data_IF_171286029197
#
_entry.id   IF_171286029197
#
_cell.length_a   1.000
_cell.length_b   1.000
_cell.length_c   1.000
_cell.angle_alpha   90.00
_cell.angle_beta   90.00
_cell.angle_gamma   90.00
#
_symmetry.space_group_name_H-M   'P 1'
#
loop_
_entity.id
_entity.type
_entity.pdbx_description
1 polymer ?
#
# COMPACT_ATOMS: atom_id res chain seq x y z
N UNK A 1 -10.40 20.39 4.38
CA UNK A 1 -10.35 18.39 5.46
C UNK A 1 -10.72 17.81 4.21
N UNK A 2 -10.38 16.13 4.87
CA UNK A 2 -10.35 15.01 3.74
C UNK A 2 -10.88 14.07 4.38
N UNK A 3 -12.17 13.71 3.40
CA UNK A 3 -12.74 12.64 3.70
C UNK A 3 -12.97 11.24 2.63
N UNK A 4 -12.55 10.05 3.56
CA UNK A 4 -12.55 8.91 2.85
C UNK A 4 -14.03 8.20 2.84
N UNK A 5 -14.76 8.46 1.52
CA UNK A 5 -16.09 8.07 1.44
C UNK A 5 -16.37 6.52 1.57
N UNK A 6 -17.40 6.33 2.45
CA UNK A 6 -17.69 4.58 2.75
C UNK A 6 -18.31 4.18 1.04
N UNK A 7 -17.69 3.65 -0.11
CA UNK A 7 -18.25 3.01 -0.92
C UNK A 7 -17.52 2.11 -1.78
N UNK A 8 -17.48 1.24 -0.42
CA UNK A 8 -17.70 -0.14 -0.88
C UNK A 8 -15.43 -0.72 -0.97
N UNK A 9 -15.41 -1.79 -1.81
CA UNK A 9 -14.03 -1.70 -1.95
C UNK A 9 -13.47 -1.37 -2.86
N UNK A 10 -13.63 -0.17 -2.81
CA UNK A 10 -12.97 1.49 -4.01
C UNK A 10 -13.00 2.28 -3.18
N UNK A 11 -12.08 3.24 -3.99
CA UNK A 11 -11.05 4.59 -3.35
C UNK A 11 -12.21 5.75 -4.09
N UNK A 12 -12.73 6.62 -3.48
CA UNK A 12 -13.62 7.99 -3.50
C UNK A 12 -13.09 8.87 -2.16
N UNK A 13 -12.31 9.87 -2.17
CA UNK A 13 -11.77 10.64 -1.78
C UNK A 13 -11.46 12.22 -1.85
N UNK A 14 -12.68 13.06 -0.78
CA UNK A 14 -12.80 14.18 -1.67
C UNK A 14 -12.38 14.86 -0.39
N UNK A 15 -11.11 15.91 -1.18
CA UNK A 15 -10.64 17.30 -0.56
C UNK A 15 -11.24 18.25 -0.55
N UNK A 16 -11.63 19.08 0.68
CA UNK A 16 -12.62 20.03 0.88
C UNK A 16 -11.11 21.21 1.73
N UNK A 17 -10.85 22.60 0.82
CA UNK A 17 -9.88 23.79 1.40
C UNK A 17 -10.72 24.85 0.82
N UNK A 18 -11.42 25.52 1.42
CA UNK A 18 -11.67 27.63 1.18
C UNK A 18 -12.62 27.29 0.47
N UNK A 19 -13.55 26.46 0.30
CA UNK A 19 -14.39 26.56 -0.29
C UNK A 19 -15.00 25.79 -1.69
N UNK A 20 -13.34 24.60 -2.28
CA UNK A 20 -13.10 24.17 -3.43
C UNK A 20 -13.15 23.07 -3.13
N UNK A 21 -13.51 22.02 -3.72
CA UNK A 21 -13.87 20.46 -3.84
C UNK A 21 -12.95 20.15 -4.69
N UNK A 22 -12.11 18.96 -4.72
CA UNK A 22 -11.29 17.80 -5.30
C UNK A 22 -11.77 16.48 -4.69
N UNK A 23 -11.85 15.61 -5.94
CA UNK A 23 -11.62 14.53 -5.82
C UNK A 23 -10.78 13.09 -6.63
N UNK A 24 -10.29 12.73 -5.44
CA UNK A 24 -9.52 11.70 -6.07
C UNK A 24 -10.09 10.58 -5.93
N UNK A 25 -10.17 10.19 -7.20
CA UNK A 25 -10.99 8.71 -7.79
C UNK A 25 -12.45 8.57 -7.82
N UNK A 26 -13.36 7.86 -8.35
CA UNK A 26 -14.83 7.92 -8.16
C UNK A 26 -15.69 6.89 -8.08
N UNK A 27 -15.02 5.82 -7.15
CA UNK A 27 -15.61 4.19 -6.88
C UNK A 27 -15.95 3.68 -8.52
N UNK A 28 -16.77 2.13 -7.71
CA UNK A 28 -16.97 1.29 -9.23
C UNK A 28 -18.35 2.32 -10.05
N UNK A 29 -18.64 1.65 -11.23
CA UNK A 29 -19.19 2.32 -12.20
C UNK A 29 -21.20 2.17 -11.31
N UNK A 30 -22.47 2.91 -12.05
CA UNK A 30 -23.34 3.00 -11.96
C UNK A 30 -23.55 1.96 -13.30
N UNK A 31 -24.06 1.00 -13.06
CA UNK A 31 -24.83 -0.21 -14.16
C UNK A 31 -25.69 0.43 -14.71
N UNK A 32 -26.78 1.40 -14.45
CA UNK A 32 -28.00 2.25 -14.83
C UNK A 32 -28.25 3.34 -14.54
N UNK A 33 -27.76 4.59 -15.09
CA UNK A 33 -27.90 5.87 -14.84
C UNK A 33 -29.58 5.60 -15.83
N UNK A 34 -30.32 5.34 -14.93
CA UNK A 34 -31.89 6.04 -15.71
C UNK A 34 -32.07 6.82 -16.05
N UNK A 35 -32.23 7.14 -17.88
CA UNK A 35 -32.51 8.80 -17.95
C UNK A 35 -31.94 9.52 -18.81
N UNK A 36 -31.16 9.71 -18.46
CA UNK A 36 -29.93 11.18 -19.13
C UNK A 36 -28.40 11.33 -18.99
N UNK A 37 -27.94 10.00 -18.92
CA UNK A 37 -26.57 9.71 -19.36
C UNK A 37 -26.74 8.36 -20.29
N UNK A 38 -26.12 8.59 -21.30
CA UNK A 38 -25.99 7.31 -22.38
C UNK A 38 -24.82 6.45 -21.68
N UNK A 39 -25.94 4.91 -21.34
CA UNK A 39 -25.15 4.04 -20.85
C UNK A 39 -24.05 3.96 -21.11
N UNK A 40 -22.91 3.79 -20.16
CA UNK A 40 -21.67 3.25 -20.35
C UNK A 40 -22.21 1.75 -20.63
N UNK A 41 -22.55 1.01 -21.77
CA UNK A 41 -22.79 -0.08 -21.86
C UNK A 41 -21.19 -1.18 -21.75
N UNK A 42 -21.63 -1.35 -20.52
CA UNK A 42 -20.49 -2.75 -19.95
C UNK A 42 -20.93 -3.79 -21.22
N UNK A 43 -20.19 -4.06 -21.73
CA UNK A 43 -20.63 -5.26 -22.92
C UNK A 43 -20.81 -6.07 -22.60
N UNK A 44 -22.21 -6.87 -22.28
CA UNK A 44 -22.22 -7.96 -21.62
C UNK A 44 -21.48 -9.12 -22.15
N UNK A 45 -20.68 -9.25 -23.03
CA UNK A 45 -19.99 -10.40 -23.19
C UNK A 45 -18.44 -10.45 -22.13
N UNK A 46 -18.41 -9.25 -21.36
CA UNK A 46 -17.83 -9.21 -19.98
C UNK A 46 -18.12 -10.20 -18.85
N UNK A 47 -17.59 -11.85 -19.11
CA UNK A 47 -18.68 -12.95 -19.11
C UNK A 47 -18.11 -12.87 -17.13
N UNK A 48 -18.94 -13.23 -16.47
CA UNK A 48 -19.05 -14.25 -15.11
C UNK A 48 -17.93 -13.61 -13.95
N UNK A 49 -17.02 -12.63 -14.62
CA UNK A 49 -17.03 -11.71 -12.99
C UNK A 49 -18.18 -10.51 -12.13
N UNK A 50 -19.24 -10.53 -13.49
CA UNK A 50 -20.07 -9.51 -12.83
C UNK A 50 -20.73 -9.86 -11.46
N UNK A 51 -20.33 -10.61 -10.56
CA UNK A 51 -20.22 -10.30 -9.05
C UNK A 51 -19.97 -9.04 -8.41
N UNK A 52 -18.95 -8.88 -8.68
CA UNK A 52 -18.54 -7.64 -7.57
C UNK A 52 -18.77 -6.11 -8.78
N UNK A 53 -19.66 -6.38 -9.53
CA UNK A 53 -20.27 -5.29 -10.47
C UNK A 53 -22.01 -5.44 -9.54
N UNK A 54 -22.25 -6.29 -8.98
CA UNK A 54 -23.51 -6.21 -8.66
C UNK A 54 -23.55 -5.06 -7.40
N UNK A 55 -22.88 -4.73 -6.60
CA UNK A 55 -22.65 -3.78 -5.71
C UNK A 55 -22.25 -2.45 -6.34
N UNK A 56 -21.89 -2.43 -7.73
CA UNK A 56 -21.14 -1.09 -8.35
C UNK A 56 -22.11 -0.17 -8.16
N UNK A 57 -23.41 -0.31 -8.17
CA UNK A 57 -24.43 0.83 -8.45
C UNK A 57 -24.93 1.82 -6.88
N UNK A 58 -24.53 1.09 -5.86
CA UNK A 58 -24.37 1.54 -4.19
C UNK A 58 -22.66 2.22 -4.50
N UNK A 59 -22.49 1.54 -5.08
CA UNK A 59 -20.93 2.87 -4.61
C UNK A 59 -20.66 4.12 -5.02
N UNK A 60 -20.87 4.16 -6.21
CA UNK A 60 -21.04 5.55 -7.34
C UNK A 60 -22.47 6.44 -6.46
N UNK A 61 -23.42 5.74 -5.83
CA UNK A 61 -24.54 6.42 -5.51
C UNK A 61 -24.21 6.66 -3.99
N UNK A 62 -23.23 6.50 -3.57
CA UNK A 62 -22.94 6.83 -1.86
C UNK A 62 -21.75 7.70 -2.40
N UNK A 63 -20.73 7.71 -3.21
CA UNK A 63 -20.45 8.95 -4.04
C UNK A 63 -21.28 10.12 -4.14
N UNK A 64 -22.26 10.25 -4.71
CA UNK A 64 -23.03 11.34 -5.66
C UNK A 64 -23.87 11.28 -4.27
N UNK A 65 -24.44 10.95 -3.57
CA UNK A 65 -25.45 11.31 -2.21
C UNK A 65 -25.07 11.77 -0.92
N UNK A 66 -23.18 11.73 -1.13
CA UNK A 66 -22.37 12.12 0.02
C UNK A 66 -22.20 13.90 -0.49
N UNK A 67 -21.52 14.00 -1.60
CA UNK A 67 -21.30 15.06 -2.71
C UNK A 67 -22.49 16.10 -2.29
N UNK A 68 -23.64 15.54 -2.59
CA UNK A 68 -25.23 16.19 -2.76
C UNK A 68 -24.96 16.57 -0.78
N UNK A 69 -24.98 15.72 0.14
CA UNK A 69 -25.15 16.09 1.24
C UNK A 69 -24.41 17.31 1.67
N UNK A 70 -23.03 17.30 1.51
CA UNK A 70 -22.51 18.57 1.55
C UNK A 70 -22.50 19.51 0.15
N UNK A 71 -23.64 19.50 -0.38
CA UNK A 71 -23.82 20.60 -1.23
C UNK A 71 -22.96 21.11 -1.76
N UNK A 72 -22.30 20.18 -2.50
CA UNK A 72 -20.85 19.84 -3.98
C UNK A 72 -21.97 20.87 -4.74
N UNK A 73 -21.33 21.93 -5.08
CA UNK A 73 -22.00 22.13 -6.64
C UNK A 73 -21.03 21.94 -8.07
N UNK A 74 -20.27 22.31 -7.69
CA UNK A 74 -18.85 21.49 -8.71
C UNK A 74 -17.64 20.93 -7.72
N UNK A 75 -16.80 20.32 -8.60
CA UNK A 75 -15.75 19.88 -8.47
C UNK A 75 -14.97 21.06 -9.44
N UNK A 76 -13.95 21.37 -8.23
CA UNK A 76 -12.59 21.90 -9.40
C UNK A 76 -11.63 21.34 -9.80
N UNK A 77 -11.14 19.75 -9.58
CA UNK A 77 -10.98 18.75 -9.91
C UNK A 77 -10.97 17.39 -9.52
N UNK A 78 -10.72 16.47 -10.67
CA UNK A 78 -10.90 15.22 -10.77
C UNK A 78 -9.29 14.82 -10.64
N UNK A 79 -8.74 13.54 -10.04
CA UNK A 79 -7.87 12.73 -10.35
C UNK A 79 -8.42 11.51 -10.81
N UNK A 80 -8.35 10.52 -11.56
CA UNK A 80 -8.00 9.07 -12.01
C UNK A 80 -7.05 8.43 -11.58
N UNK A 81 -7.06 8.05 -10.90
CA UNK A 81 -5.06 7.06 -10.50
C UNK A 81 -4.53 6.37 -11.37
N UNK A 82 -5.70 5.53 -11.84
CA UNK A 82 -5.67 4.42 -12.73
C UNK A 82 -6.74 3.66 -13.55
N UNK A 83 -6.76 3.09 -14.69
CA UNK A 83 -8.23 2.51 -14.93
C UNK A 83 -8.70 1.37 -14.50
N UNK A 84 -8.67 0.68 -13.47
CA UNK A 84 -9.74 0.29 -12.92
C UNK A 84 -10.97 0.84 -12.65
N UNK A 85 -11.82 -0.30 -12.49
CA UNK A 85 -12.77 0.08 -12.55
C UNK A 85 -14.01 0.94 -10.70
N UNK A 86 -13.27 0.21 -9.79
CA UNK A 86 -13.20 0.49 -8.57
C UNK A 86 -12.51 2.24 -8.38
N UNK A 87 -11.94 2.72 -9.24
CA UNK A 87 -10.97 4.11 -9.35
C UNK A 87 -12.00 4.87 -9.98
N UNK A 88 -11.94 4.26 -11.92
CA UNK A 88 -12.65 5.37 -12.27
C UNK A 88 -13.81 5.79 -12.85
N UNK A 89 -14.43 4.24 -12.54
CA UNK A 89 -15.48 3.53 -12.71
C UNK A 89 -16.97 4.54 -12.60
N UNK A 90 -16.96 5.51 -11.35
CA UNK A 90 -17.96 5.97 -11.31
C UNK A 90 -18.02 7.20 -12.19
N UNK A 91 -16.47 8.23 -13.02
CA UNK A 91 -16.43 9.50 -13.32
C UNK A 91 -17.86 9.69 -14.11
N UNK A 92 -18.17 8.74 -15.21
CA UNK A 92 -19.11 9.41 -15.84
C UNK A 92 -20.18 9.92 -15.04
N UNK A 93 -20.64 9.10 -13.91
CA UNK A 93 -22.01 9.92 -13.04
C UNK A 93 -21.32 10.92 -12.11
N UNK A 94 -20.40 11.13 -12.01
CA UNK A 94 -20.12 11.82 -11.28
C UNK A 94 -19.81 13.00 -12.05
N UNK A 95 -19.23 13.40 -13.25
CA UNK A 95 -19.25 14.13 -14.38
C UNK A 95 -20.41 14.77 -14.52
N UNK A 96 -21.50 13.93 -14.80
CA UNK A 96 -23.00 14.32 -15.55
C UNK A 96 -23.19 15.40 -14.55
N UNK A 97 -23.16 15.51 -13.08
CA UNK A 97 -23.51 16.16 -12.31
C UNK A 97 -22.56 17.30 -11.99
N UNK A 98 -21.10 16.80 -11.73
CA UNK A 98 -20.21 17.92 -10.59
C UNK A 98 -19.33 18.41 -11.54
N UNK A 99 -19.58 18.36 -12.94
CA UNK A 99 -18.13 18.50 -13.66
C UNK A 99 -18.82 20.06 -14.49
N UNK A 100 -17.84 20.83 -14.70
CA UNK A 100 -18.08 21.90 -15.50
C UNK A 100 -16.84 22.27 -16.66
N UNK A 101 -16.58 23.35 -17.63
CA UNK A 101 -15.53 23.58 -17.70
C UNK A 101 -14.45 24.35 -17.47
N UNK A 102 -14.90 24.57 -16.13
CA UNK A 102 -13.56 24.82 -15.13
C UNK A 102 -12.75 23.86 -14.45
N UNK A 103 -13.41 22.64 -14.07
CA UNK A 103 -12.94 21.03 -13.63
C UNK A 103 -11.95 20.59 -14.26
N UNK A 104 -10.46 20.66 -13.82
CA UNK A 104 -9.45 19.84 -13.89
C UNK A 104 -9.63 18.14 -14.18
N UNK A 105 -8.99 17.31 -15.17
CA UNK A 105 -9.28 16.40 -14.73
C UNK A 105 -8.30 15.60 -14.97
N UNK A 106 -7.33 15.58 -13.88
CA UNK A 106 -6.03 14.72 -13.75
C UNK A 106 -5.92 13.19 -14.18
N UNK A 107 -5.22 12.70 -15.15
CA UNK A 107 -4.99 11.11 -15.40
C UNK A 107 -3.80 10.78 -15.94
N UNK A 108 -3.36 9.83 -16.43
CA UNK A 108 -2.38 9.03 -17.36
C UNK A 108 -3.16 8.71 -18.32
N UNK A 109 -2.53 9.25 -19.59
CA UNK A 109 -2.45 8.60 -20.37
C UNK A 109 -2.53 6.79 -20.63
N UNK A 110 -3.89 5.95 -20.88
CA UNK A 110 -3.92 4.98 -21.20
C UNK A 110 -2.63 4.20 -21.92
N UNK A 111 -2.15 3.27 -21.52
CA UNK A 111 -1.04 2.75 -21.75
C UNK A 111 -1.30 0.64 -21.54
N UNK A 112 -1.55 0.04 -22.44
CA UNK A 112 -1.54 -1.23 -22.78
C UNK A 112 -1.08 -1.97 -21.80
N UNK A 113 -1.63 -3.33 -21.16
CA UNK A 113 -0.73 -3.78 -19.84
C UNK A 113 -0.97 -5.59 -20.51
N UNK A 114 0.03 -6.21 -19.55
CA UNK A 114 -0.44 -7.43 -19.56
C UNK A 114 -1.79 -7.89 -19.03
N UNK A 115 -2.42 -7.08 -18.44
CA UNK A 115 -3.67 -7.85 -18.07
C UNK A 115 -4.94 -7.52 -19.27
N UNK A 116 -4.34 -6.76 -20.26
CA UNK A 116 -5.13 -6.64 -21.70
C UNK A 116 -4.63 -7.59 -22.38
N UNK A 117 -3.78 -8.39 -22.39
CA UNK A 117 -3.63 -9.49 -23.16
C UNK A 117 -4.21 -10.58 -22.64
N UNK A 118 -3.55 -11.01 -21.18
CA UNK A 118 -4.01 -12.53 -20.75
C UNK A 118 -5.70 -12.66 -20.11
N UNK A 119 -6.20 -11.69 -19.95
CA UNK A 119 -7.28 -11.33 -19.27
C UNK A 119 -8.38 -10.95 -20.73
N UNK A 120 -9.01 -11.66 -21.34
CA UNK A 120 -10.07 -10.73 -22.66
C UNK A 120 -11.13 -10.36 -22.22
N UNK A 121 -11.43 -10.28 -20.57
CA UNK A 121 -12.62 -9.66 -19.61
C UNK A 121 -12.24 -8.13 -19.34
N UNK A 122 -10.94 -7.59 -19.11
CA UNK A 122 -10.26 -6.63 -17.90
C UNK A 122 -10.96 -5.17 -19.31
N UNK A 123 -12.01 -4.50 -18.76
CA UNK A 123 -12.55 -3.42 -19.54
C UNK A 123 -11.41 -1.95 -19.08
N UNK A 124 -10.26 -2.10 -18.47
CA UNK A 124 -9.60 -0.85 -18.17
C UNK A 124 -9.96 -0.05 -19.11
N UNK A 125 -9.40 -0.40 -20.82
CA UNK A 125 -9.61 0.84 -21.88
C UNK A 125 -11.05 1.01 -21.58
N UNK A 126 -12.04 0.64 -21.57
CA UNK A 126 -13.34 0.94 -21.61
C UNK A 126 -13.58 2.20 -20.80
N UNK A 127 -12.91 1.80 -19.57
CA UNK A 127 -13.24 2.36 -18.51
C UNK A 127 -12.69 4.17 -18.48
N UNK A 128 -11.34 3.84 -18.55
CA UNK A 128 -10.32 4.89 -19.18
C UNK A 128 -11.29 5.64 -20.31
N UNK A 129 -11.68 5.28 -21.97
CA UNK A 129 -12.55 6.03 -22.60
C UNK A 129 -13.89 6.55 -21.98
N UNK A 130 -14.94 6.15 -21.01
CA UNK A 130 -15.87 6.42 -20.21
C UNK A 130 -15.59 7.97 -19.92
N UNK A 131 -14.50 7.96 -18.76
CA UNK A 131 -14.33 8.86 -18.14
C UNK A 131 -13.39 9.91 -18.59
N UNK A 132 -12.39 9.77 -20.04
CA UNK A 132 -12.32 10.87 -20.53
C UNK A 132 -13.17 11.27 -21.45
N UNK A 133 -14.27 10.62 -22.00
CA UNK A 133 -15.59 11.11 -22.70
C UNK A 133 -15.77 11.80 -21.89
N UNK A 134 -16.32 11.56 -21.27
CA UNK A 134 -17.56 12.03 -19.95
C UNK A 134 -16.85 13.95 -19.55
N UNK A 135 -15.40 13.91 -18.97
CA UNK A 135 -15.07 15.07 -19.07
C UNK A 135 -14.98 15.92 -20.23
N UNK A 136 -14.52 15.03 -21.34
CA UNK A 136 -14.98 16.01 -23.27
C UNK A 136 -15.98 16.52 -22.89
N UNK A 137 -17.09 16.06 -22.88
CA UNK A 137 -18.55 16.39 -23.03
C UNK A 137 -18.77 17.18 -22.36
N UNK A 138 -18.25 17.49 -21.07
CA UNK A 138 -18.72 18.43 -19.75
C UNK A 138 -17.43 19.75 -20.12
N UNK A 139 -16.80 19.76 -20.97
CA UNK A 139 -15.68 20.45 -21.66
C UNK A 139 -14.89 20.59 -20.60
N UNK A 140 -14.94 19.88 -19.70
CA UNK A 140 -13.34 19.85 -18.49
C UNK A 140 -12.00 19.99 -19.08
N UNK A 141 -11.42 20.44 -18.39
CA UNK A 141 -9.88 20.76 -18.36
C UNK A 141 -8.97 19.15 -18.82
N UNK A 142 -8.71 18.59 -19.43
CA UNK A 142 -7.85 17.34 -19.49
C UNK A 142 -6.56 17.39 -19.05
N UNK A 143 -6.17 17.13 -18.11
CA UNK A 143 -3.98 17.19 -17.71
C UNK A 143 -3.46 15.95 -17.64
N UNK A 144 -2.89 15.00 -18.72
CA UNK A 144 -1.96 14.59 -18.61
C UNK A 144 -1.27 14.67 -17.64
N UNK A 145 -0.91 13.64 -16.67
CA UNK A 145 0.46 13.73 -15.85
C UNK A 145 1.24 12.84 -16.13
N UNK A 146 1.32 11.98 -17.74
CA UNK A 146 1.99 10.90 -17.84
C UNK A 146 3.68 11.64 -18.24
N UNK A 147 4.62 11.09 -17.12
CA UNK A 147 6.15 11.29 -17.63
C UNK A 147 5.78 12.75 -16.73
N UNK A 148 5.12 13.77 -16.02
CA UNK A 148 5.73 14.43 -15.24
C UNK A 148 5.29 14.24 -13.83
N UNK A 149 6.36 15.68 -13.17
CA UNK A 149 6.15 15.90 -11.94
C UNK A 149 5.06 17.35 -11.71
N UNK A 150 4.12 16.72 -11.19
CA UNK A 150 2.69 17.80 -10.81
C UNK A 150 2.89 17.92 -9.99
N UNK A 151 3.15 19.69 -9.26
CA UNK A 151 2.72 20.29 -8.13
C UNK A 151 1.37 21.20 -8.07
N UNK A 152 1.00 21.60 -7.18
CA UNK A 152 -0.42 22.24 -7.28
C UNK A 152 -0.96 22.83 -6.07
N UNK A 153 -1.43 24.13 -5.61
CA UNK A 153 -2.03 24.47 -4.61
C UNK A 153 -3.46 24.16 -4.47
N UNK A 154 -3.79 23.50 -3.34
CA UNK A 154 -4.98 23.44 -3.35
C UNK A 154 -6.04 23.84 -2.17
N UNK A 155 -6.37 25.45 -2.51
CA UNK A 155 -6.76 25.78 -1.01
C UNK A 155 -5.15 26.14 -0.01
N UNK A 156 -5.35 25.49 0.97
CA UNK A 156 -4.61 25.21 2.14
C UNK A 156 -4.01 24.23 1.53
N UNK A 157 -3.80 23.35 0.95
CA UNK A 157 -3.22 22.00 0.38
C UNK A 157 -2.30 22.18 -0.44
N UNK A 158 -1.06 22.17 -0.24
CA UNK A 158 0.39 21.34 -1.26
C UNK A 158 -0.13 20.10 -1.99
N UNK A 159 -0.50 19.66 -3.20
CA UNK A 159 -0.87 18.32 -3.61
C UNK A 159 0.23 17.99 -4.21
N UNK A 160 0.99 16.84 -4.57
CA UNK A 160 1.99 16.63 -5.44
C UNK A 160 1.61 14.77 -5.76
N UNK A 161 1.69 14.88 -7.23
CA UNK A 161 1.36 14.09 -7.81
C UNK A 161 2.57 12.78 -7.97
N UNK A 162 2.73 11.95 -8.03
CA UNK A 162 3.84 10.27 -7.60
C UNK A 162 3.69 9.35 -8.47
N UNK A 163 4.52 8.81 -8.84
CA UNK A 163 4.24 7.43 -9.39
C UNK A 163 3.88 7.70 -11.18
N UNK A 164 4.11 9.04 -11.91
CA UNK A 164 3.63 9.33 -12.87
C UNK A 164 4.05 8.74 -14.24
N UNK A 165 5.89 8.40 -13.69
CA UNK A 165 6.53 7.98 -14.67
C UNK A 165 6.26 6.72 -15.41
N UNK A 166 6.56 6.75 -16.78
CA UNK A 166 6.49 5.45 -17.92
C UNK A 166 7.72 4.51 -17.44
N UNK A 167 7.74 3.32 -17.25
CA UNK A 167 9.14 2.78 -17.62
C UNK A 167 8.48 2.03 -18.67
N UNK A 168 9.87 2.62 -19.78
CA UNK A 168 9.52 2.74 -21.43
C UNK A 168 10.38 0.91 -21.81
N UNK A 169 10.39 0.63 -20.57
CA UNK A 169 11.15 -0.78 -21.13
C UNK A 169 10.51 -2.33 -20.92
N UNK A 170 9.35 -1.87 -19.57
CA UNK A 170 8.58 -3.25 -19.32
C UNK A 170 7.40 -3.05 -19.51
N UNK A 171 6.66 -3.91 -20.09
CA UNK A 171 5.46 -4.17 -20.27
C UNK A 171 4.56 -4.22 -18.78
N UNK A 172 4.27 -2.88 -18.09
CA UNK A 172 3.63 -3.13 -17.08
C UNK A 172 2.52 -4.39 -16.81
N UNK A 173 3.01 -5.09 -15.57
CA UNK A 173 2.56 -6.45 -15.47
C UNK A 173 1.12 -6.32 -15.19
N UNK A 174 0.56 -4.88 -14.86
CA UNK A 174 -1.02 -4.59 -14.30
C UNK A 174 -1.40 -3.33 -14.17
N UNK A 175 -2.22 -2.84 -14.24
CA UNK A 175 -2.91 -0.85 -14.38
C UNK A 175 -2.63 -1.24 -12.90
N UNK A 176 -2.32 -1.62 -11.79
CA UNK A 176 -2.04 -1.46 -10.63
C UNK A 176 -1.18 -0.19 -10.64
N UNK A 177 0.02 -0.79 -10.87
CA UNK A 177 1.66 -0.17 -11.16
C UNK A 177 1.64 1.08 -11.48
N UNK A 178 0.23 0.95 -12.41
CA UNK A 178 0.18 2.46 -13.26
C UNK A 178 -0.16 3.61 -12.72
N UNK A 179 -0.95 3.13 -10.97
CA UNK A 179 -1.27 4.30 -9.84
C UNK A 179 -0.80 5.24 -9.75
N UNK A 180 -1.11 6.52 -9.94
CA UNK A 180 -0.68 8.02 -9.59
C UNK A 180 -1.31 8.27 -8.35
N UNK A 181 -0.12 8.01 -7.15
CA UNK A 181 -0.32 8.17 -5.90
C UNK A 181 0.05 10.12 -5.61
N UNK A 182 -1.14 10.35 -4.44
CA UNK A 182 -1.01 11.46 -4.33
C UNK A 182 -0.32 11.85 -2.40
N UNK A 183 0.51 12.69 -2.70
CA UNK A 183 1.15 13.36 -1.63
C UNK A 183 0.24 14.38 -1.48
N UNK A 184 0.10 14.60 -0.18
CA UNK A 184 -1.47 15.93 0.60
C UNK A 184 -0.56 16.56 1.89
N UNK A 185 0.45 17.99 1.59
CA UNK A 185 0.90 18.82 2.87
C UNK A 185 -0.08 19.75 3.32
N UNK A 186 0.20 19.61 4.76
CA UNK A 186 -0.64 20.77 5.12
C UNK A 186 -0.07 21.51 6.26
N UNK A 187 1.05 22.44 6.18
CA UNK A 187 2.25 22.86 7.35
C UNK A 187 2.92 21.41 7.10
N UNK A 188 3.25 20.98 8.52
CA UNK A 188 4.02 19.96 8.47
C UNK A 188 3.72 18.79 8.49
N UNK A 189 2.15 18.50 8.39
CA UNK A 189 1.59 16.93 8.24
C UNK A 189 1.79 16.84 6.69
N UNK A 190 1.59 15.21 6.88
CA UNK A 190 1.83 14.62 5.61
C UNK A 190 0.78 13.59 5.50
N UNK A 191 -0.22 13.65 4.57
CA UNK A 191 -1.32 12.08 4.07
C UNK A 191 -0.85 12.17 2.94
N UNK A 192 -0.47 10.41 2.81
CA UNK A 192 -0.36 9.51 1.41
C UNK A 192 -1.13 8.81 0.94
N UNK A 193 -1.89 9.40 -0.04
CA UNK A 193 -3.08 8.06 -0.34
C UNK A 193 -2.39 7.42 -2.07
N UNK A 194 -1.84 6.34 -0.97
CA UNK A 194 -1.12 5.14 -2.17
C UNK A 194 -2.29 4.44 -3.74
N UNK A 195 -3.36 4.72 -3.80
CA UNK A 195 -4.33 4.22 -4.56
C UNK A 195 -3.71 2.65 -4.35
N UNK A 196 -3.77 1.57 -5.81
CA UNK A 196 -3.39 0.71 -5.96
C UNK A 196 -1.82 0.48 -5.55
N UNK A 197 -1.00 1.28 -5.59
CA UNK A 197 0.69 1.07 -5.73
C UNK A 197 0.82 -0.56 -5.26
N UNK A 198 1.63 -1.09 -6.01
CA UNK A 198 2.57 -2.33 -5.86
C UNK A 198 3.84 -2.04 -4.86
N UNK A 199 4.05 -2.90 -4.19
CA UNK A 199 5.31 -2.97 -3.78
C UNK A 199 6.74 -2.65 -4.11
N UNK A 200 6.69 -2.95 -5.56
CA UNK A 200 7.63 -2.85 -6.57
C UNK A 200 8.00 -1.21 -6.71
N UNK A 201 7.04 -0.63 -6.71
CA UNK A 201 7.05 1.21 -6.98
C UNK A 201 7.48 1.65 -5.67
N UNK A 202 6.24 1.35 -4.47
CA UNK A 202 6.15 2.10 -2.87
C UNK A 202 8.16 1.99 -2.34
N UNK A 203 8.75 0.98 -2.83
CA UNK A 203 10.14 1.46 -2.68
C UNK A 203 11.18 1.93 -3.55
N UNK A 204 10.50 2.28 -4.38
CA UNK A 204 11.61 3.18 -5.31
C UNK A 204 11.01 5.14 -4.45
N UNK A 205 10.04 5.38 -3.86
CA UNK A 205 9.81 6.19 -3.50
C UNK A 205 9.72 6.76 -2.04
N UNK A 206 10.05 5.79 -1.39
CA UNK A 206 9.64 5.98 0.14
C UNK A 206 10.85 6.57 0.88
N UNK A 207 11.96 6.60 0.32
CA UNK A 207 12.97 7.61 0.74
C UNK A 207 12.31 9.66 0.95
N UNK A 208 11.98 9.70 -0.87
CA UNK A 208 11.55 11.03 -1.17
C UNK A 208 10.23 11.45 -0.51
N UNK A 209 9.47 10.32 -0.22
CA UNK A 209 8.55 10.44 0.85
C UNK A 209 9.08 10.78 2.40
N UNK A 210 9.48 9.61 2.90
CA UNK A 210 9.98 9.64 4.12
C UNK A 210 8.40 9.30 4.68
N UNK A 211 8.90 10.03 6.49
CA UNK A 211 7.89 10.35 7.11
C UNK A 211 6.38 10.91 7.07
N UNK A 212 5.93 10.14 7.00
CA UNK A 212 3.99 10.30 6.60
C UNK A 212 3.35 10.25 8.13
N UNK A 213 2.24 11.28 8.36
CA UNK A 213 1.57 11.31 9.40
C UNK A 213 -0.02 10.17 9.27
N UNK A 214 -0.39 10.04 7.95
CA UNK A 214 -1.11 9.34 7.39
C UNK A 214 -1.32 8.44 6.64
N UNK A 215 -1.94 7.39 6.51
CA UNK A 215 -1.35 6.31 5.14
C UNK A 215 -2.53 6.02 4.40
N UNK A 216 -3.72 6.01 3.06
CA UNK A 216 -4.64 5.49 2.82
C UNK A 216 -3.41 4.37 2.56
N UNK A 217 -4.07 3.17 2.42
CA UNK A 217 -3.25 1.61 2.36
C UNK A 217 -3.55 1.49 1.14
N UNK A 218 -2.84 1.11 0.21
CA UNK A 218 -2.51 0.41 -1.12
C UNK A 218 -3.22 -0.49 -1.64
N UNK A 219 -4.31 -0.85 -2.49
CA UNK A 219 -5.01 -1.93 -3.04
C UNK A 219 -6.49 -2.07 -1.87
N UNK A 220 -6.46 -1.43 -1.42
CA UNK A 220 -7.61 -1.24 -0.32
C UNK A 220 -7.40 -2.22 0.44
N UNK A 221 -5.95 -2.53 0.75
CA UNK A 221 -5.24 -4.13 1.76
C UNK A 221 -5.54 -5.57 1.04
N UNK A 222 -5.82 -5.24 -0.46
CA UNK A 222 -5.66 -6.69 -1.13
C UNK A 222 -3.73 -6.80 -1.62
N UNK A 223 -3.12 -5.95 -1.86
CA UNK A 223 -1.69 -6.04 -1.94
C UNK A 223 -1.03 -5.44 -1.03
N UNK A 224 0.25 -5.92 -1.19
CA UNK A 224 1.61 -5.92 0.34
C UNK A 224 2.07 -4.36 -0.49
N UNK A 225 2.09 -3.31 0.83
CA UNK A 225 2.86 -2.95 0.72
C UNK A 225 4.24 -3.22 1.23
N UNK A 226 5.36 -2.35 0.90
CA UNK A 226 6.85 -3.22 1.15
C UNK A 226 6.54 -2.90 2.66
N UNK A 227 7.50 -3.89 3.47
CA UNK A 227 8.11 -3.56 4.82
C UNK A 227 9.08 -2.79 4.63
N UNK A 228 9.62 -1.89 3.68
CA UNK A 228 11.39 -1.49 3.13
C UNK A 228 10.19 0.41 3.56
N UNK A 229 8.86 0.15 2.75
CA UNK A 229 8.09 1.18 2.59
C UNK A 229 7.58 1.67 3.96
N UNK A 230 7.29 0.87 4.47
CA UNK A 230 5.97 1.14 6.10
C UNK A 230 7.06 1.10 7.10
N UNK A 231 8.01 0.82 6.96
CA UNK A 231 9.44 1.01 8.26
C UNK A 231 10.28 2.13 7.49
N UNK A 232 9.93 2.80 6.64
CA UNK A 232 10.50 4.21 6.55
C UNK A 232 9.30 5.46 6.49
N UNK A 233 8.26 5.00 6.14
CA UNK A 233 7.23 6.21 6.30
C UNK A 233 6.37 6.11 7.71
N UNK A 234 6.88 5.47 8.29
CA UNK A 234 6.09 4.73 9.74
C UNK A 234 4.58 5.88 9.97
N UNK A 235 3.71 5.53 9.57
CA UNK A 235 2.13 5.96 9.48
C UNK A 235 1.78 5.86 10.61
N UNK A 236 1.25 7.27 12.05
CA UNK A 236 0.62 7.03 12.77
C UNK A 236 -0.69 6.71 12.50
N UNK A 237 -1.11 6.84 11.37
CA UNK A 237 -2.79 6.49 11.09
C UNK A 237 -2.94 6.13 10.35
N UNK A 238 -3.35 4.78 9.67
CA UNK A 238 -3.93 3.98 8.01
C UNK A 238 -5.64 4.62 8.19
N UNK A 239 -5.74 4.96 7.08
CA UNK A 239 -7.39 4.25 6.26
C UNK A 239 -7.39 3.35 5.42
N UNK A 240 -8.13 2.37 5.51
CA UNK A 240 -8.53 1.37 4.86
C UNK A 240 -9.47 1.44 3.99
N UNK A 241 -9.49 2.32 2.42
CA UNK A 241 -11.42 1.65 2.07
C UNK A 241 -11.30 0.56 1.21
N UNK A 242 -12.03 -0.34 2.42
CA UNK A 242 -12.86 -1.46 2.46
C UNK A 242 -14.04 -1.91 3.00
N UNK A 243 -15.17 -2.89 2.60
CA UNK A 243 -16.20 -3.45 3.37
C UNK A 243 -15.26 -4.66 4.26
N UNK A 244 -14.40 -5.18 4.17
CA UNK A 244 -13.44 -5.83 5.05
C UNK A 244 -12.43 -5.68 5.16
N UNK A 245 -11.59 -6.49 6.01
CA UNK A 245 -10.36 -6.79 6.01
C UNK A 245 -9.94 -7.78 5.17
N UNK A 246 -8.97 -7.69 3.80
CA UNK A 246 -8.86 -8.77 3.54
C UNK A 246 -7.46 -9.64 4.39
N UNK A 247 -7.39 -10.86 3.85
CA UNK A 247 -6.73 -12.20 4.61
C UNK A 247 -4.89 -11.22 4.19
N UNK A 248 -4.78 -10.59 3.03
CA UNK A 248 -3.35 -10.17 2.99
C UNK A 248 -3.02 -9.01 3.96
N UNK A 249 -4.31 -8.40 4.07
CA UNK A 249 -3.72 -7.19 5.06
C UNK A 249 -3.68 -7.20 6.24
N UNK A 250 -3.60 -8.92 7.19
CA UNK A 250 -3.49 -8.84 8.58
C UNK A 250 -2.51 -8.88 8.99
N UNK A 251 -1.43 -9.30 8.24
CA UNK A 251 -0.10 -9.23 8.55
C UNK A 251 0.47 -7.97 8.12
N UNK A 252 -0.07 -7.03 8.18
CA UNK A 252 0.66 -5.67 7.10
C UNK A 252 0.15 -4.93 8.70
N UNK A 253 -1.25 -5.17 8.81
CA UNK A 253 -2.33 -4.47 10.24
C UNK A 253 -1.40 -4.84 11.59
N UNK A 254 -0.98 -6.09 11.72
CA UNK A 254 -0.44 -6.47 13.17
C UNK A 254 1.22 -6.30 12.96
N UNK A 255 1.64 -6.09 12.07
CA UNK A 255 3.25 -4.80 11.85
C UNK A 255 2.44 -3.47 12.24
N UNK A 256 1.89 -3.14 11.84
CA UNK A 256 1.47 -1.57 11.71
C UNK A 256 1.26 -1.47 13.19
N UNK A 257 0.36 -2.20 13.73
CA UNK A 257 0.02 -1.83 15.35
C UNK A 257 1.24 -2.54 16.47
N UNK A 258 1.91 -3.50 16.38
CA UNK A 258 2.45 -4.45 17.14
C UNK A 258 3.33 -3.65 17.23
N UNK A 259 4.42 -3.10 16.03
CA UNK A 259 5.63 -2.63 16.11
C UNK A 259 5.47 -1.20 16.11
N UNK A 260 4.12 -0.22 15.46
CA UNK A 260 4.85 1.09 15.34
C UNK A 260 3.80 1.46 15.69
N UNK A 261 2.74 1.04 16.53
CA UNK A 261 1.55 1.42 17.15
C UNK A 261 0.52 2.58 16.72
N UNK A 262 0.37 2.03 15.27
CA UNK A 262 -0.28 2.81 14.36
C UNK A 262 -1.62 2.54 14.67
N UNK A 263 -2.36 3.73 14.68
CA UNK A 263 -3.98 3.40 14.82
C UNK A 263 -4.56 3.78 13.12
N UNK A 264 -5.49 2.44 13.02
CA UNK A 264 -5.96 2.05 11.59
C UNK A 264 -7.57 1.83 11.62
N UNK A 265 -8.11 2.23 11.05
CA UNK A 265 -9.67 2.12 10.83
C UNK A 265 -9.63 1.85 9.19
N UNK A 266 -11.47 1.41 8.96
CA UNK A 266 -11.67 1.02 7.80
C UNK A 266 -13.08 1.89 7.79
N UNK A 267 -13.12 1.92 6.13
CA UNK A 267 -14.53 2.98 6.05
C UNK A 267 -15.01 2.03 5.78
N UNK A 268 -15.78 1.03 6.42
CA UNK A 268 -16.80 0.12 6.65
C UNK A 268 -17.45 0.34 7.52
N UNK A 269 -16.40 0.73 8.90
CA UNK A 269 -16.81 1.18 10.25
C UNK A 269 -17.81 2.06 10.78
N UNK A 270 -17.63 3.07 9.69
CA UNK A 270 -18.22 4.43 9.74
C UNK A 270 -20.00 3.88 9.69
N UNK A 271 -20.52 4.74 10.72
CA UNK A 271 -21.72 4.44 11.33
C UNK A 271 -22.78 4.94 10.12
N UNK A 272 -22.11 5.40 8.86
CA UNK A 272 -23.15 5.89 7.40
C UNK A 272 -24.06 4.84 7.21
N UNK A 273 -25.86 5.23 6.81
CA UNK A 273 -25.85 4.77 5.97
C UNK A 273 -26.83 5.03 4.97
N UNK A 274 -27.59 4.69 3.95
CA UNK A 274 -28.52 5.43 3.22
C UNK A 274 -29.25 6.53 4.03
N UNK A 275 -29.30 6.65 5.03
CA UNK A 275 -30.63 7.53 6.15
C UNK A 275 -29.66 8.14 6.06
N UNK A 276 -28.26 7.88 7.32
CA UNK A 276 -27.21 8.75 7.65
C UNK A 276 -26.03 9.12 7.07
N UNK A 277 -26.53 9.79 5.36
CA UNK A 277 -25.44 9.87 4.70
C UNK A 277 -24.01 11.01 5.54
N UNK A 278 -24.64 12.00 6.24
CA UNK A 278 -23.30 12.78 7.23
C UNK A 278 -22.20 12.19 7.48
N UNK A 279 -23.06 10.51 8.31
CA UNK A 279 -21.64 9.74 8.67
C UNK A 279 -21.38 8.76 7.54
N UNK A 280 -21.15 8.34 6.09
CA UNK A 280 -21.03 8.05 5.55
C UNK A 280 -19.10 8.16 4.80
N UNK A 281 -18.39 8.86 6.00
CA UNK A 281 -17.17 8.99 5.46
C UNK A 281 -16.63 8.93 6.62
N UNK A 282 -15.36 8.20 6.46
CA UNK A 282 -14.40 8.85 7.67
C UNK A 282 -13.87 10.28 7.49
N UNK A 283 -14.03 11.20 8.56
CA UNK A 283 -13.30 12.98 8.29
C UNK A 283 -12.67 12.63 8.85
N UNK A 284 -10.95 13.53 8.14
CA UNK A 284 -9.73 14.24 8.79
C UNK A 284 -9.99 15.72 8.63
N UNK A 285 -10.00 16.47 9.49
CA UNK A 285 -9.78 17.79 9.46
C UNK A 285 -8.42 18.02 9.78
N UNK A 286 -7.51 19.41 9.23
CA UNK A 286 -5.87 19.80 9.22
C UNK A 286 -6.47 20.95 10.29
N UNK A 287 -5.69 21.04 11.32
CA UNK A 287 -6.00 22.35 12.29
C UNK A 287 -5.01 23.39 11.96
N UNK A 288 -5.65 24.36 11.35
CA UNK A 288 -4.49 25.44 10.95
C UNK A 288 -3.68 26.05 12.07
N UNK A 289 -2.46 26.42 12.29
CA UNK A 289 -1.50 26.89 13.24
C UNK A 289 -1.51 25.90 14.44
N UNK A 290 -1.88 24.93 14.45
CA UNK A 290 -1.75 23.95 15.72
C UNK A 290 -1.17 22.74 14.90
N UNK A 291 -0.19 22.96 13.80
CA UNK A 291 0.42 21.54 13.57
C UNK A 291 0.02 19.88 13.88
N UNK A 292 -1.12 19.84 13.97
CA UNK A 292 -2.10 19.04 14.40
C UNK A 292 -3.78 18.90 13.06
N UNK A 293 -4.08 17.50 13.82
CA UNK A 293 -5.05 17.10 12.52
C UNK A 293 -6.02 16.04 14.10
N UNK A 294 -7.84 16.02 13.21
CA UNK A 294 -8.62 15.36 14.07
C UNK A 294 -8.73 14.60 13.11
N UNK A 295 -9.20 12.96 13.15
CA UNK A 295 -10.29 12.34 13.02
C UNK A 295 -11.58 12.09 13.52
N UNK A 296 -12.55 12.04 12.63
CA UNK A 296 -14.18 12.17 13.02
C UNK A 296 -14.90 11.10 12.20
N UNK A 297 -15.43 10.12 12.88
CA UNK A 297 -16.42 9.00 11.94
C UNK A 297 -16.22 7.92 11.73
N UNK A 298 -14.88 7.85 12.41
CA UNK A 298 -13.70 6.36 12.18
C UNK A 298 -14.52 5.25 12.91
N UNK A 299 -15.86 5.15 13.17
CA UNK A 299 -16.41 4.15 13.97
C UNK A 299 -15.05 3.32 14.70
N UNK A 300 -15.39 1.87 14.92
CA UNK A 300 -14.08 0.97 15.47
C UNK A 300 -13.27 1.12 15.09
N UNK A 301 -11.78 1.59 15.63
CA UNK A 301 -10.73 0.90 15.30
C UNK A 301 -10.19 -0.31 14.98
N UNK A 302 -9.51 -1.10 13.81
CA UNK A 302 -9.11 -2.11 13.63
C UNK A 302 -8.26 -2.93 14.55
N UNK A 303 -8.33 -4.02 15.23
CA UNK A 303 -7.64 -4.55 16.13
C UNK A 303 -6.79 -5.73 14.98
N UNK A 304 -5.73 -5.94 16.12
CA UNK A 304 -4.66 -7.09 15.79
C UNK A 304 -5.56 -8.50 15.78
N UNK A 305 -5.14 -9.01 14.42
CA UNK A 305 -5.61 -10.34 14.54
C UNK A 305 -5.22 -11.67 15.11
N UNK A 306 -5.72 -11.55 16.64
CA UNK A 306 -4.61 -12.95 17.83
C UNK A 306 -4.94 -14.35 17.13
N UNK A 307 -5.55 -14.37 15.87
CA UNK A 307 -5.62 -16.04 15.51
C UNK A 307 -4.32 -16.48 14.55
N UNK A 308 -3.63 -15.54 13.92
CA UNK A 308 -2.71 -15.86 13.59
C UNK A 308 -1.28 -16.19 14.13
N UNK A 309 -0.68 -16.93 13.86
CA UNK A 309 0.38 -17.78 14.44
C UNK A 309 0.81 -18.85 12.94
N UNK A 310 2.34 -18.66 13.40
CA UNK A 310 3.68 -19.66 12.37
C UNK A 310 4.31 -18.27 10.90
N UNK A 311 4.87 -18.99 10.60
CA UNK A 311 5.42 -18.16 9.24
C UNK A 311 4.09 -17.44 8.21
N UNK A 312 4.72 -16.15 7.75
CA UNK A 312 3.90 -15.50 6.66
C UNK A 312 5.41 -15.11 6.24
N UNK A 313 4.77 -15.21 4.74
CA UNK A 313 5.61 -14.02 3.76
C UNK A 313 5.47 -12.57 3.48
N UNK A 314 6.06 -12.01 3.50
CA UNK A 314 5.89 -10.40 3.44
C UNK A 314 6.76 -9.93 2.12
N UNK A 315 5.83 -9.89 1.33
CA UNK A 315 6.88 -9.11 -0.01
C UNK A 315 7.88 -10.66 -0.54
N UNK A 316 9.47 -10.06 -0.35
CA UNK A 316 10.48 -10.60 -0.28
C UNK A 316 10.68 -10.84 0.99
N UNK A 317 10.09 -10.69 2.14
CA UNK A 317 10.71 -11.00 3.15
C UNK A 317 9.67 -11.91 3.96
N UNK A 318 10.13 -12.74 5.53
CA UNK A 318 9.39 -13.65 6.02
C UNK A 318 9.49 -13.10 7.29
N UNK A 319 8.23 -13.00 7.99
CA UNK A 319 7.61 -13.09 9.45
C UNK A 319 7.28 -14.33 10.11
N UNK A 320 6.89 -14.42 11.34
CA UNK A 320 6.85 -15.12 12.54
C UNK A 320 5.80 -14.59 13.35
N UNK A 321 4.21 -14.83 13.21
CA UNK A 321 3.44 -14.79 14.66
C UNK A 321 3.43 -15.80 15.46
N UNK A 322 3.18 -15.10 16.52
CA UNK A 322 2.16 -15.56 17.80
C UNK A 322 1.26 -15.27 18.80
N UNK A 323 0.21 -15.34 18.51
CA UNK A 323 -0.78 -15.00 18.83
C UNK A 323 -1.58 -13.63 18.10
N UNK A 324 -1.36 -13.01 16.88
CA UNK A 324 -1.25 -12.23 15.99
C UNK A 324 0.00 -11.44 16.35
N UNK A 325 1.18 -11.38 17.28
CA UNK A 325 2.36 -10.68 17.87
C UNK A 325 3.34 -10.79 16.87
N UNK A 326 4.25 -10.16 16.12
CA UNK A 326 5.40 -10.37 15.22
C UNK A 326 6.67 -10.92 16.68
N UNK A 327 7.21 -11.80 16.55
CA UNK A 327 8.33 -12.55 17.07
C UNK A 327 9.43 -11.24 16.77
N UNK A 328 10.42 -10.73 17.68
CA UNK A 328 11.67 -10.68 17.87
C UNK A 328 12.99 -11.23 18.21
N UNK A 329 14.10 -11.26 17.74
CA UNK A 329 15.85 -11.59 18.11
C UNK A 329 15.71 -12.82 18.08
N UNK A 330 16.24 -13.78 19.00
CA UNK A 330 16.12 -15.18 18.70
C UNK A 330 15.30 -16.04 18.90
N UNK A 331 15.15 -17.45 18.19
CA UNK A 331 13.68 -17.83 18.18
C UNK A 331 14.39 -19.37 17.54
N UNK A 332 14.12 -20.25 18.23
CA UNK A 332 14.05 -21.61 17.85
C UNK A 332 12.47 -22.50 17.26
N UNK A 333 12.85 -22.38 15.80
CA UNK A 333 11.42 -22.81 15.62
C UNK A 333 11.33 -23.41 14.28
N UNK A 334 10.01 -24.44 14.43
CA UNK A 334 10.00 -25.81 13.34
C UNK A 334 9.88 -24.49 11.67
N UNK A 335 11.04 -25.47 11.07
CA UNK A 335 10.54 -25.28 9.84
C UNK A 335 10.78 -26.44 8.59
N UNK A 336 10.55 -26.04 7.16
CA UNK A 336 10.51 -27.17 6.20
C UNK A 336 11.39 -28.09 6.07
N UNK A 337 12.71 -27.48 6.89
CA UNK A 337 14.10 -28.32 6.83
C UNK A 337 13.89 -29.34 8.20
N UNK A 338 13.50 -29.06 9.52
CA UNK A 338 13.55 -29.18 10.95
C UNK A 338 13.10 -28.59 11.53
N UNK A 339 14.09 -28.42 12.62
CA UNK A 339 13.98 -27.42 13.84
C UNK A 339 15.37 -26.41 13.76
N UNK A 340 15.14 -25.38 13.59
CA UNK A 340 16.24 -24.59 13.72
C UNK A 340 16.53 -22.86 14.10
N UNK A 341 17.53 -22.30 14.61
CA UNK A 341 17.33 -20.88 15.11
C UNK A 341 17.17 -20.14 14.05
N UNK A 342 16.60 -19.12 14.14
CA UNK A 342 16.55 -17.71 13.55
C UNK A 342 16.39 -16.56 14.15
N UNK A 343 16.63 -15.42 13.62
CA UNK A 343 16.19 -14.06 14.09
C UNK A 343 15.80 -13.30 13.53
N UNK A 344 14.86 -12.26 14.17
CA UNK A 344 13.98 -11.47 13.48
C UNK A 344 14.65 -10.19 14.57
N UNK A 345 14.46 -9.47 12.99
CA UNK A 345 15.19 -7.69 13.76
C UNK A 345 13.67 -6.99 14.58
N UNK A 346 14.29 -5.47 14.87
CA UNK A 346 13.07 -5.14 15.26
C UNK A 346 11.98 -4.93 14.98
N UNK A 347 11.50 -4.84 14.17
CA UNK A 347 10.47 -5.05 12.46
C UNK A 347 9.69 -6.66 12.58
N UNK A 348 10.64 -7.22 13.42
CA UNK A 348 10.04 -8.52 13.50
C UNK A 348 10.08 -9.52 12.18
N UNK A 349 10.88 -9.10 10.89
CA UNK A 349 11.28 -9.44 10.13
C UNK A 349 12.50 -10.54 9.85
N UNK A 350 12.62 -11.76 9.46
CA UNK A 350 13.67 -12.53 9.62
C UNK A 350 14.82 -11.59 8.92
N UNK A 351 15.96 -12.13 9.37
CA UNK A 351 17.17 -11.58 8.93
C UNK A 351 17.64 -12.61 7.87
N UNK A 352 18.92 -12.39 7.00
CA UNK A 352 19.70 -13.42 6.43
C UNK A 352 21.06 -13.18 5.74
N UNK A 353 21.86 -13.78 5.66
CA UNK A 353 23.21 -13.87 5.34
C UNK A 353 23.98 -13.20 6.37
N UNK A 354 25.02 -12.35 6.92
CA UNK A 354 25.73 -12.03 7.49
C UNK A 354 25.90 -10.89 8.50
N UNK A 355 25.36 -11.16 9.83
CA UNK A 355 24.21 -10.54 10.91
C UNK A 355 25.61 -10.47 12.06
N UNK A 356 25.68 -9.30 12.57
CA UNK A 356 26.59 -8.88 14.19
C UNK A 356 25.29 -8.78 14.88
N UNK A 357 25.52 -9.68 15.91
CA UNK A 357 24.39 -9.91 17.25
C UNK A 357 24.67 -10.12 18.49
N UNK A 358 23.84 -9.50 19.72
CA UNK A 358 23.80 -9.76 20.69
C UNK A 358 23.57 -11.36 20.86
N UNK A 359 24.44 -12.02 21.71
CA UNK A 359 23.20 -13.42 22.02
C UNK A 359 24.09 -13.35 23.61
N UNK A 360 23.45 -14.33 24.55
CA UNK A 360 23.60 -14.43 25.84
C UNK A 360 25.63 -14.79 26.17
N UNK A 361 26.16 -14.93 25.30
CA UNK A 361 27.42 -15.29 25.07
C UNK A 361 28.44 -13.76 24.77
N UNK A 362 27.79 -12.47 24.80
CA UNK A 362 28.14 -10.91 24.32
C UNK A 362 27.90 -11.35 22.83
N UNK A 363 28.65 -10.13 22.05
CA UNK A 363 28.50 -9.82 20.72
C UNK A 363 29.28 -10.41 19.75
N UNK A 364 28.42 -11.03 18.79
CA UNK A 364 29.52 -11.93 17.56
C UNK A 364 28.87 -11.64 16.20
N UNK A 365 29.41 -12.14 15.55
CA UNK A 365 29.10 -12.73 13.93
C UNK A 365 28.42 -14.36 13.68
N UNK A 366 27.42 -13.96 12.87
CA UNK A 366 26.68 -15.03 12.65
C UNK A 366 26.08 -15.32 11.31
N UNK A 367 25.54 -16.12 11.11
CA UNK A 367 25.61 -16.28 9.36
C UNK A 367 24.37 -16.98 9.16
N UNK A 368 23.03 -16.54 8.64
CA UNK A 368 21.86 -17.04 8.23
C UNK A 368 21.62 -17.48 6.75
N UNK A 369 20.94 -18.32 6.51
CA UNK A 369 20.90 -18.82 5.11
C UNK A 369 20.29 -18.00 4.67
N UNK A 370 21.01 -17.68 3.29
CA UNK A 370 20.13 -16.63 2.41
C UNK A 370 18.78 -16.72 1.81
N UNK A 371 18.54 -18.02 1.85
CA UNK A 371 16.70 -18.52 1.37
C UNK A 371 16.01 -18.82 2.05
N UNK A 372 16.60 -19.14 3.09
CA UNK A 372 15.56 -19.81 4.08
C UNK A 372 15.76 -19.27 5.31
N UNK A 373 16.92 -18.52 5.67
CA UNK A 373 17.24 -17.69 6.74
C UNK A 373 17.02 -18.36 8.53
N UNK A 374 17.77 -19.70 8.34
CA UNK A 374 18.06 -20.42 9.40
C UNK A 374 19.56 -20.07 9.68
N UNK A 375 20.05 -20.64 10.83
CA UNK A 375 21.45 -20.02 11.46
C UNK A 375 22.23 -21.41 10.86
N UNK A 376 23.46 -21.08 10.40
CA UNK A 376 24.15 -22.05 10.10
C UNK A 376 25.35 -22.41 10.87
N UNK A 377 26.18 -23.45 11.04
CA UNK A 377 27.06 -23.93 11.83
C UNK A 377 28.21 -24.84 11.15
N UNK A 378 28.94 -24.50 11.82
CA UNK A 378 30.16 -25.74 10.90
C UNK A 378 30.81 -24.86 10.04
N UNK A 379 31.57 -25.61 9.29
CA UNK A 379 32.61 -25.41 8.11
C UNK A 379 31.73 -24.84 6.61
N UNK A 380 31.82 -23.32 6.25
CA UNK A 380 31.11 -22.41 5.41
C UNK A 380 32.07 -22.30 4.54
N UNK A 381 31.94 -22.03 3.30
CA UNK A 381 32.09 -21.18 1.94
C UNK A 381 31.17 -20.01 1.92
N UNK A 382 31.69 -19.09 2.56
CA UNK A 382 30.60 -17.68 1.96
C UNK A 382 31.43 -16.44 1.45
N UNK A 383 30.38 -16.11 0.60
CA UNK A 383 31.02 -14.52 0.22
C UNK A 383 30.89 -13.50 1.10
N UNK A 384 31.63 -12.55 1.07
CA UNK A 384 32.17 -11.62 2.44
C UNK A 384 32.85 -10.17 1.78
N UNK A 385 32.96 -9.21 2.34
CA UNK A 385 33.92 -8.35 1.48
C UNK A 385 35.39 -8.33 1.16
N UNK A 386 35.81 -9.07 1.59
CA UNK A 386 37.22 -9.55 1.12
C UNK A 386 37.45 -10.81 -0.10
N UNK A 387 36.10 -11.42 0.04
CA UNK A 387 35.80 -12.17 -1.38
C UNK A 387 35.41 -13.66 -1.25
N UNK A 388 35.75 -14.23 -1.34
CA UNK A 388 34.98 -16.07 -1.03
C UNK A 388 35.45 -16.44 -0.48
N UNK A 389 35.67 -17.23 0.83
CA UNK A 389 36.26 -17.66 2.10
C UNK A 389 35.85 -18.31 2.34
N UNK A 390 36.65 -19.57 3.32
CA UNK A 390 36.27 -20.61 4.57
C UNK A 390 35.73 -19.54 5.67
N UNK A 391 34.80 -20.16 6.48
CA UNK A 391 34.46 -19.40 7.97
C UNK A 391 33.93 -20.73 8.81
N UNK A 392 34.17 -20.73 10.09
CA UNK A 392 33.67 -21.98 10.79
C UNK A 392 32.72 -21.05 11.65
N UNK A 393 31.68 -22.18 12.20
CA UNK A 393 30.42 -21.28 13.15
C UNK A 393 29.93 -22.47 13.91
N UNK A 394 30.52 -21.92 15.49
CA UNK A 394 30.12 -22.49 16.24
C UNK A 394 29.17 -23.73 16.32
N UNK A 395 29.04 -25.05 16.74
CA UNK A 395 27.79 -25.79 16.55
C UNK A 395 26.84 -25.66 17.71
N UNK A 396 27.52 -25.19 18.89
CA UNK A 396 26.87 -24.85 19.85
C UNK A 396 26.32 -23.54 20.10
N UNK A 397 26.40 -22.75 19.23
CA UNK A 397 25.70 -21.43 19.15
C UNK A 397 26.02 -20.43 18.38
N UNK A 398 26.33 -21.04 17.07
CA UNK A 398 26.57 -20.31 16.20
C UNK A 398 27.11 -19.01 15.82
N UNK A 399 27.92 -18.66 17.09
CA UNK A 399 28.90 -17.82 16.86
C UNK A 399 30.50 -17.83 16.23
N UNK A 400 30.99 -17.01 14.88
CA UNK A 400 31.72 -17.13 14.13
C UNK A 400 33.44 -17.49 14.77
N UNK A 401 34.11 -18.40 14.78
CA UNK A 401 35.21 -18.21 15.25
C UNK A 401 36.28 -17.16 14.68
N UNK A 402 37.08 -16.57 15.55
CA UNK A 402 37.81 -15.88 15.12
C UNK A 402 39.16 -15.20 15.79
N UNK A 403 40.42 -15.27 15.86
CA UNK A 403 41.45 -15.14 16.09
C UNK A 403 41.68 -16.61 16.58
N UNK A 404 41.37 -17.77 16.53
CA UNK A 404 41.48 -18.77 17.11
C UNK A 404 41.71 -20.14 16.64
N UNK A 405 42.00 -21.42 17.43
CA UNK A 405 42.26 -22.49 16.16
C UNK A 405 41.13 -23.50 16.94
N UNK A 406 40.98 -24.41 15.72
CA UNK A 406 40.06 -25.41 16.56
C UNK A 406 39.98 -26.89 16.09
N UNK A 407 40.20 -28.04 16.50
CA UNK A 407 40.26 -29.44 16.18
C UNK A 407 38.88 -29.63 15.50
N UNK A 408 38.64 -29.94 14.43
CA UNK A 408 37.71 -30.58 13.97
C UNK A 408 38.02 -32.12 13.23
N UNK A 409 37.51 -32.83 13.47
CA UNK A 409 37.42 -34.21 12.77
C UNK A 409 39.16 -34.62 13.10
N UNK A 410 39.81 -34.50 14.25
CA UNK A 410 41.21 -34.57 14.31
C UNK A 410 42.11 -33.67 13.44
N UNK A 411 42.06 -32.63 12.58
CA UNK A 411 42.43 -31.40 11.68
C UNK A 411 42.46 -30.11 12.41
N UNK A 412 43.26 -29.91 12.40
CA UNK A 412 43.42 -27.93 13.07
C UNK A 412 43.09 -27.22 12.49
N UNK A 413 42.13 -26.15 12.38
CA UNK A 413 41.79 -25.03 11.59
C UNK A 413 41.78 -23.91 12.33
N UNK A 414 42.78 -22.74 11.88
CA UNK A 414 43.28 -21.40 12.22
C UNK A 414 42.19 -20.76 11.57
N UNK A 415 41.80 -19.41 12.40
CA UNK A 415 40.63 -18.74 11.70
C UNK A 415 41.78 -17.28 12.38
N UNK A 416 41.45 -16.53 10.93
CA UNK A 416 42.19 -14.82 11.21
C UNK A 416 41.57 -13.81 12.31
N UNK A 417 41.92 -12.42 12.40
CA UNK A 417 40.65 -11.78 13.18
C UNK A 417 39.25 -11.56 12.11
N UNK A 418 39.38 -11.55 10.69
CA UNK A 418 37.75 -11.33 10.22
C UNK A 418 37.19 -13.10 10.03
N UNK A 419 37.89 -13.74 10.92
CA UNK A 419 37.19 -15.14 10.51
C UNK A 419 37.45 -16.40 9.61
N UNK A 420 37.98 -15.42 8.89
CA UNK A 420 38.30 -16.37 7.80
C UNK A 420 40.25 -17.29 8.23
N UNK A 421 39.78 -18.94 7.50
CA UNK A 421 40.27 -19.93 7.24
C UNK A 421 41.80 -19.44 6.60
N UNK A 422 43.06 -20.00 7.89
CA UNK A 422 44.57 -19.67 7.40
C UNK A 422 44.86 -20.34 6.37
#
# INVERSE_FOLDING_TARGET
>A
MVHFIKCGSADSILIESNGKFGLVDTSNPYKYIKNEVEPVQIDESIGERHQWVENANESVQAVLNYLDYLKVDKLDFILGTHSHSDHIGGVPAVAYKFVDSNTKYYYRKYRKTKEDTTNINWANFKYYLAAVNSMIKKGAKLIDVTGQNIKFEFGDFNIELLNTDIDSNELNLGENQNSIVTLIKFENKKLFLASDMIAKDDKKIKDYIGKIDILKLAHHGYSESSYEFLSTTKPDYVVISNNHIPNYANQIINYLKDVQNTKIYLTHNVAGTTEIIGKSAIKLKFLKNENSFQFSNTGSEVSINKNLNGWFSWCDKWTYLMKGKTIKKWKFLDWSGGKNWFYFNDGGVMVTGWQELDWSGGHNWFYFDKENGYMLTGLQTLDWSGGKDIFYFMPEDGTMAQNTCININNKKYCFNENGVLK
#
